data_IF_310723916868
#
_entry.id   IF_310723916868
#
_cell.length_a   1.000
_cell.length_b   1.000
_cell.length_c   1.000
_cell.angle_alpha   90.00
_cell.angle_beta   90.00
_cell.angle_gamma   90.00
#
_symmetry.space_group_name_H-M   'P 1'
#
loop_
_entity.id
_entity.type
_entity.pdbx_description
1 polymer ?
#
# COMPACT_ATOMS: atom_id res chain seq x y z
N UNK A 1 -32.79 46.48 50.02
CA UNK A 1 -31.65 45.76 49.75
C UNK A 1 -30.94 45.97 48.18
N UNK A 2 -29.47 45.93 48.07
CA UNK A 2 -29.09 46.23 46.65
C UNK A 2 -29.27 44.50 45.63
N UNK A 3 -29.67 44.91 44.48
CA UNK A 3 -29.77 44.29 43.81
C UNK A 3 -28.54 43.19 43.55
N UNK A 4 -28.63 41.87 43.44
CA UNK A 4 -27.52 41.11 42.97
C UNK A 4 -26.46 41.07 41.67
N UNK A 5 -25.78 41.31 41.58
CA UNK A 5 -24.85 41.47 40.53
C UNK A 5 -24.93 40.52 39.39
N UNK A 6 -24.86 40.27 38.21
CA UNK A 6 -25.01 39.65 37.21
C UNK A 6 -23.94 38.62 37.60
N UNK A 7 -24.28 36.93 36.54
CA UNK A 7 -23.66 36.13 36.51
C UNK A 7 -22.38 36.56 35.61
N UNK A 8 -20.86 35.93 35.66
CA UNK A 8 -20.02 36.14 34.86
C UNK A 8 -20.24 35.02 33.59
N UNK A 9 -19.67 35.79 32.52
CA UNK A 9 -20.06 34.65 31.39
C UNK A 9 -19.36 33.54 31.35
N UNK A 10 -19.42 32.77 30.33
CA UNK A 10 -19.06 31.62 30.47
C UNK A 10 -17.53 31.39 29.60
N UNK A 11 -17.00 30.51 29.94
CA UNK A 11 -15.81 30.61 29.70
C UNK A 11 -15.33 30.01 28.19
N UNK A 12 -14.28 30.52 27.69
CA UNK A 12 -14.12 30.11 26.27
C UNK A 12 -13.80 28.52 26.02
N UNK A 13 -14.12 27.61 25.30
CA UNK A 13 -13.62 26.22 25.01
C UNK A 13 -12.53 26.67 24.27
N UNK A 14 -11.37 25.44 24.79
CA UNK A 14 -9.60 25.77 24.58
C UNK A 14 -9.82 25.27 22.83
N UNK A 15 -8.45 25.63 22.73
CA UNK A 15 -8.83 25.91 20.88
C UNK A 15 -8.51 24.72 20.47
N UNK A 16 -8.89 23.55 19.18
CA UNK A 16 -8.37 22.36 19.15
C UNK A 16 -6.95 22.37 18.81
N UNK A 17 -6.74 21.24 18.80
CA UNK A 17 -5.15 21.03 18.65
C UNK A 17 -5.25 20.64 17.28
N UNK A 18 -3.97 21.55 16.63
CA UNK A 18 -3.52 21.22 15.27
C UNK A 18 -3.65 19.69 14.87
N UNK A 19 -4.36 19.87 13.37
CA UNK A 19 -3.92 18.69 12.51
C UNK A 19 -2.44 17.93 12.14
N UNK A 20 -2.63 16.07 12.53
CA UNK A 20 -1.39 15.81 12.24
C UNK A 20 -0.84 15.83 11.17
N UNK A 21 0.30 16.46 11.08
CA UNK A 21 1.50 16.91 9.96
C UNK A 21 1.03 15.89 9.14
N UNK A 22 0.84 16.28 7.80
CA UNK A 22 0.49 15.11 6.71
C UNK A 22 1.80 14.54 6.78
N UNK A 23 2.05 13.22 6.30
CA UNK A 23 3.70 12.64 6.60
C UNK A 23 4.24 12.89 5.56
N UNK A 24 5.35 13.01 4.94
CA UNK A 24 6.08 13.31 3.63
C UNK A 24 5.84 12.92 2.39
N UNK A 25 6.03 13.55 1.77
CA UNK A 25 5.74 13.42 0.10
C UNK A 25 6.72 12.25 0.10
N UNK A 26 6.38 10.81 0.23
CA UNK A 26 7.08 9.71 -0.23
C UNK A 26 8.05 10.24 -1.93
N UNK A 27 9.01 10.03 -1.36
CA UNK A 27 9.82 9.93 -3.10
C UNK A 27 9.39 9.51 -4.25
N UNK A 28 9.31 10.26 -5.19
CA UNK A 28 8.37 10.02 -6.46
C UNK A 28 9.01 8.25 -6.70
N UNK A 29 8.08 7.23 -6.23
CA UNK A 29 8.62 5.79 -7.00
C UNK A 29 8.53 5.84 -8.31
N UNK A 30 9.70 6.07 -8.79
CA UNK A 30 10.07 5.72 -10.30
C UNK A 30 10.56 4.44 -10.80
N UNK A 31 9.38 4.01 -11.89
CA UNK A 31 10.06 2.96 -12.42
C UNK A 31 11.44 2.63 -12.69
N UNK A 32 12.52 1.88 -12.75
CA UNK A 32 13.67 2.07 -12.93
C UNK A 32 13.87 2.34 -14.24
N UNK A 33 14.87 2.84 -15.31
CA UNK A 33 15.23 2.78 -16.77
C UNK A 33 14.98 1.59 -17.58
N UNK A 34 15.51 0.56 -16.94
CA UNK A 34 15.39 -0.58 -17.24
C UNK A 34 14.33 -1.65 -17.30
N UNK A 35 13.36 -1.14 -16.58
CA UNK A 35 11.78 -1.40 -16.04
C UNK A 35 11.91 -2.42 -15.26
N UNK A 36 10.89 -2.95 -14.29
CA UNK A 36 10.40 -3.47 -13.60
C UNK A 36 9.98 -4.97 -13.57
N UNK A 37 10.84 -6.32 -13.59
CA UNK A 37 10.25 -7.22 -13.45
C UNK A 37 8.93 -7.84 -13.00
N UNK A 38 8.10 -8.27 -13.82
CA UNK A 38 6.43 -8.91 -13.05
C UNK A 38 6.67 -10.79 -13.89
N UNK A 39 6.75 -11.40 -11.88
CA UNK A 39 6.82 -12.48 -11.82
C UNK A 39 4.97 -13.24 -11.54
N UNK A 40 5.06 -14.41 -12.19
CA UNK A 40 3.96 -14.96 -12.28
C UNK A 40 4.10 -15.73 -10.12
N UNK A 41 2.97 -14.99 -9.67
CA UNK A 41 2.90 -15.03 -8.44
C UNK A 41 3.01 -16.94 -8.00
N UNK A 42 2.83 -17.68 -8.52
CA UNK A 42 2.31 -19.12 -8.03
C UNK A 42 3.96 -20.07 -8.79
N UNK A 43 4.26 -19.87 -9.76
CA UNK A 43 5.48 -20.73 -10.45
C UNK A 43 6.54 -19.54 -10.73
N UNK A 44 6.66 -18.25 -10.25
CA UNK A 44 7.80 -17.54 -10.20
C UNK A 44 8.66 -17.32 -11.77
N UNK A 45 7.69 -17.75 -12.94
CA UNK A 45 7.80 -17.75 -14.57
C UNK A 45 7.71 -15.85 -14.67
N UNK A 46 8.68 -15.61 -15.39
CA UNK A 46 8.76 -14.59 -15.94
C UNK A 46 7.61 -13.98 -16.54
N UNK A 47 6.83 -12.99 -16.51
CA UNK A 47 5.82 -12.33 -17.31
C UNK A 47 5.79 -11.18 -18.49
N UNK A 48 6.48 -10.26 -17.14
CA UNK A 48 6.82 -9.49 -18.54
C UNK A 48 7.89 -8.13 -17.58
N UNK A 49 8.59 -7.14 -18.56
CA UNK A 49 8.65 -5.71 -18.02
C UNK A 49 8.19 -4.87 -18.20
N UNK A 50 7.48 -3.87 -16.81
CA UNK A 50 7.20 -3.07 -16.88
C UNK A 50 7.86 -1.67 -16.75
N UNK A 51 7.76 -1.05 -17.93
CA UNK A 51 8.40 0.74 -18.12
C UNK A 51 7.97 1.24 -17.93
N UNK A 52 6.22 1.69 -18.18
CA UNK A 52 5.48 2.49 -17.99
C UNK A 52 4.62 2.30 -16.12
N UNK A 53 4.71 3.59 -15.70
CA UNK A 53 4.87 3.48 -14.30
C UNK A 53 2.96 3.49 -13.87
N UNK A 54 1.78 3.75 -14.83
CA UNK A 54 0.59 3.37 -14.51
C UNK A 54 -0.02 2.41 -15.06
N UNK A 55 1.33 1.05 -15.36
CA UNK A 55 0.60 -0.23 -15.97
C UNK A 55 0.09 -0.96 -14.76
N UNK A 56 -0.76 -1.73 -14.96
CA UNK A 56 -1.41 -2.63 -13.90
C UNK A 56 -1.50 -4.06 -14.17
N UNK A 57 -1.20 -4.08 -15.43
CA UNK A 57 -1.71 -5.68 -16.17
C UNK A 57 -0.10 -6.21 -16.79
N UNK A 58 0.29 -7.65 -16.93
CA UNK A 58 1.26 -8.23 -17.52
C UNK A 58 0.58 -8.21 -18.72
N UNK A 59 1.39 -7.68 -19.83
CA UNK A 59 0.99 -7.72 -21.32
C UNK A 59 1.51 -8.72 -21.96
N UNK A 60 1.58 -9.90 -21.15
CA UNK A 60 1.63 -11.26 -22.18
C UNK A 60 0.11 -12.24 -22.45
N UNK A 61 -0.10 -12.44 -23.31
CA UNK A 61 -1.38 -13.18 -23.52
C UNK A 61 -1.61 -14.41 -22.27
N UNK A 62 -1.77 -14.03 -21.62
CA UNK A 62 -2.43 -15.28 -20.26
C UNK A 62 -3.73 -15.72 -21.64
N UNK A 63 -3.76 -17.27 -21.18
CA UNK A 63 -5.16 -18.12 -21.34
C UNK A 63 -6.66 -17.43 -21.18
N UNK A 64 -6.17 -16.67 -19.81
CA UNK A 64 -7.48 -16.17 -19.11
C UNK A 64 -7.44 -14.80 -19.12
N UNK A 65 -7.16 -14.06 -20.26
CA UNK A 65 -7.48 -12.41 -20.09
C UNK A 65 -5.76 -11.74 -19.83
N UNK A 66 -5.85 -10.65 -19.58
CA UNK A 66 -5.11 -10.17 -18.76
C UNK A 66 -4.56 -10.40 -17.44
N UNK A 67 -3.44 -9.96 -17.17
CA UNK A 67 -3.50 -10.56 -15.67
C UNK A 67 -2.40 -9.34 -14.79
N UNK A 68 -3.35 -9.13 -13.62
CA UNK A 68 -2.98 -8.04 -13.04
C UNK A 68 -2.14 -8.11 -12.39
N UNK A 69 -1.59 -7.09 -11.80
CA UNK A 69 -0.41 -6.73 -11.18
C UNK A 69 -0.83 -6.75 -9.82
N UNK A 70 -0.57 -7.87 -8.78
CA UNK A 70 -0.68 -7.72 -7.41
C UNK A 70 0.43 -7.55 -6.76
N UNK A 71 0.58 -7.02 -5.84
CA UNK A 71 1.57 -6.30 -4.41
C UNK A 71 1.52 -7.87 -3.65
N UNK A 72 3.25 -7.79 -3.85
CA UNK A 72 3.49 -9.10 -2.89
C UNK A 72 4.93 -8.10 -1.92
N UNK A 73 4.60 -8.32 -0.86
CA UNK A 73 5.19 -7.53 0.29
C UNK A 73 6.34 -8.82 1.01
N UNK A 74 7.24 -7.67 1.62
CA UNK A 74 8.17 -8.95 2.30
C UNK A 74 8.75 -8.06 3.58
N UNK A 75 9.45 -8.44 4.99
CA UNK A 75 9.51 -7.73 5.48
C UNK A 75 11.34 -7.53 5.53
N UNK A 76 11.85 -6.73 6.15
CA UNK A 76 13.04 -6.36 6.00
C UNK A 76 14.00 -7.69 5.83
N UNK A 77 13.96 -8.11 6.48
CA UNK A 77 14.98 -9.70 6.31
C UNK A 77 14.60 -10.58 5.44
N UNK A 78 13.34 -10.45 4.01
CA UNK A 78 13.10 -10.79 3.06
C UNK A 78 12.13 -12.10 3.38
N UNK A 79 11.55 -12.09 4.95
CA UNK A 79 10.46 -13.04 4.87
C UNK A 79 8.37 -12.61 4.23
N UNK A 80 8.28 -13.25 3.28
CA UNK A 80 7.51 -12.71 2.91
C UNK A 80 5.57 -12.36 3.36
N UNK A 81 5.52 -11.52 3.46
CA UNK A 81 3.68 -11.19 3.96
C UNK A 81 2.66 -11.36 2.29
N UNK A 82 1.47 -11.91 3.05
CA UNK A 82 0.71 -12.20 2.35
C UNK A 82 -0.61 -11.57 2.82
N UNK A 83 -0.37 -11.20 4.28
CA UNK A 83 -1.52 -10.43 5.01
C UNK A 83 -0.82 -9.95 6.50
N UNK A 84 -0.79 -8.87 6.58
CA UNK A 84 -0.65 -8.26 7.92
C UNK A 84 -2.06 -8.25 9.02
N UNK A 85 -1.85 -8.66 10.41
CA UNK A 85 -2.85 -8.91 11.12
C UNK A 85 -3.51 -10.06 11.20
N UNK A 86 -4.90 -10.05 10.17
CA UNK A 86 -5.82 -10.89 9.98
C UNK A 86 -6.05 -11.99 9.02
N UNK A 87 -5.76 -13.26 8.48
CA UNK A 87 -5.89 -13.81 7.21
C UNK A 87 -7.52 -13.27 6.59
N UNK A 88 -7.96 -12.26 6.32
CA UNK A 88 -9.35 -11.60 5.55
C UNK A 88 -8.89 -10.49 4.80
N UNK A 89 -10.13 -10.32 4.09
CA UNK A 89 -9.64 -9.07 3.35
C UNK A 89 -9.34 -7.82 3.64
N UNK A 90 -9.47 -7.65 4.76
CA UNK A 90 -8.46 -6.27 5.71
C UNK A 90 -7.20 -6.48 6.12
N UNK A 91 -6.59 -7.82 6.01
CA UNK A 91 -5.59 -8.14 6.18
C UNK A 91 -4.67 -8.23 5.41
N UNK A 92 -5.24 -8.74 3.78
CA UNK A 92 -4.97 -9.02 3.03
C UNK A 92 -4.29 -8.14 1.92
N UNK A 93 -3.03 -7.95 2.28
CA UNK A 93 -2.09 -7.09 1.45
C UNK A 93 -2.67 -6.78 -0.10
N UNK A 94 -2.69 -7.38 -0.86
CA UNK A 94 -3.42 -7.12 -2.33
C UNK A 94 -4.93 -8.01 -2.41
N UNK A 95 -5.43 -7.71 -1.33
CA UNK A 95 -7.15 -7.75 -1.51
C UNK A 95 -7.81 -9.44 -1.99
N UNK A 96 -9.06 -9.52 -2.06
CA UNK A 96 -9.82 -10.88 -1.50
C UNK A 96 -10.77 -10.57 -2.52
N UNK A 97 -11.20 -10.89 -4.16
CA UNK A 97 -9.99 -11.30 -5.00
C UNK A 97 -8.72 -10.18 -4.95
N UNK A 98 -7.65 -10.59 -5.64
CA UNK A 98 -6.27 -9.75 -5.77
C UNK A 98 -6.69 -8.54 -6.78
N UNK A 99 -6.53 -7.19 -5.72
CA UNK A 99 -6.60 -6.36 -6.69
C UNK A 99 -5.38 -5.29 -7.89
N UNK A 100 -5.76 -4.58 -8.30
CA UNK A 100 -4.56 -4.16 -9.43
C UNK A 100 -3.64 -3.29 -8.81
N UNK A 101 -2.63 -3.27 -9.18
CA UNK A 101 -1.52 -1.98 -8.86
C UNK A 101 -0.51 -2.08 -10.18
N UNK A 102 0.03 -0.52 -9.62
CA UNK A 102 1.00 -0.05 -10.06
C UNK A 102 2.42 -0.46 -9.66
N UNK A 103 3.22 -0.49 -10.13
CA UNK A 103 4.34 -0.12 -9.30
C UNK A 103 4.48 0.29 -8.12
N UNK A 104 4.50 1.84 -8.46
CA UNK A 104 4.16 2.67 -7.27
C UNK A 104 3.20 2.20 -6.38
N UNK A 105 2.05 2.07 -6.50
CA UNK A 105 0.89 1.64 -5.87
C UNK A 105 1.31 0.22 -5.02
N UNK A 106 2.10 -0.45 -5.68
CA UNK A 106 2.45 -1.76 -4.69
C UNK A 106 3.28 -1.54 -3.45
N UNK A 107 4.16 -0.59 -3.58
CA UNK A 107 5.32 -0.31 -2.74
C UNK A 107 4.69 0.65 -1.89
N UNK A 108 3.69 1.56 -2.28
CA UNK A 108 3.08 2.76 -1.24
C UNK A 108 2.13 1.45 -0.68
N UNK A 109 1.65 0.40 -0.78
CA UNK A 109 0.61 -0.61 -0.40
C UNK A 109 1.59 -1.32 1.00
N UNK A 110 2.50 -1.69 0.40
CA UNK A 110 4.08 -2.53 1.18
C UNK A 110 4.04 -1.34 2.40
N UNK A 111 4.31 -0.12 2.40
CA UNK A 111 4.91 0.93 3.59
C UNK A 111 4.00 1.16 4.18
N UNK A 112 2.76 1.58 3.61
CA UNK A 112 1.91 1.51 4.89
C UNK A 112 1.45 0.74 6.08
N UNK A 113 1.95 -0.48 5.83
CA UNK A 113 2.05 -1.38 6.41
C UNK A 113 3.27 -1.81 6.82
N UNK A 114 4.42 -1.16 7.38
CA UNK A 114 5.67 -1.02 7.45
C UNK A 114 6.41 -2.50 6.68
N UNK A 115 5.72 -2.72 5.32
CA UNK A 115 7.17 -3.72 4.92
C UNK A 115 7.12 -3.08 3.83
N UNK A 116 8.33 -4.08 2.92
CA UNK A 116 8.96 -3.67 1.51
C UNK A 116 8.26 -4.55 0.30
N UNK A 117 8.52 -3.39 -0.41
CA UNK A 117 7.52 -4.41 -1.90
C UNK A 117 8.97 -5.78 -2.03
N UNK A 118 9.12 -7.14 -2.18
CA UNK A 118 9.67 -8.34 -2.54
C UNK A 118 10.73 -8.24 -3.68
N UNK A 119 11.61 -8.60 -3.54
CA UNK A 119 12.77 -8.88 -4.77
C UNK A 119 12.72 -9.73 -5.14
N UNK A 120 11.82 -10.95 -4.90
CA UNK A 120 12.24 -12.06 -5.18
C UNK A 120 10.66 -12.72 -5.14
N UNK A 121 9.82 -13.93 -5.58
CA UNK A 121 8.68 -14.18 -5.68
C UNK A 121 8.91 -15.31 -4.69
N UNK A 122 7.34 -15.47 -3.88
CA UNK A 122 6.95 -15.39 -2.51
C UNK A 122 6.25 -16.96 -2.36
N UNK A 123 6.09 -17.64 -2.92
CA UNK A 123 5.65 -19.03 -3.66
C UNK A 123 5.68 -19.63 -2.21
N UNK A 124 4.76 -20.34 -1.75
CA UNK A 124 4.43 -21.08 -0.27
C UNK A 124 5.42 -20.73 0.77
N UNK A 125 5.85 -19.17 0.75
CA UNK A 125 6.41 -18.66 2.03
C UNK A 125 6.12 -17.05 2.95
N UNK A 126 4.52 -17.32 2.99
CA UNK A 126 3.93 -15.75 3.54
C UNK A 126 2.35 -15.91 3.38
#
# INVERSE_FOLDING_TARGET
PPPSPPPPPPSRPPPLPPPPLSPPPHSPITIPDRGVQVLDGKTGAFLACVLDAATTHASQPSRYGRTIIAAQCCEDNGDCRRYVGTNDDAGCIAGIPPSEHTYAAAHIACAKRGLRLCDSYCKDKG
#
